data_IF_681625233990
#
_entry.id   IF_681625233990
#
_cell.length_a   1.000
_cell.length_b   1.000
_cell.length_c   1.000
_cell.angle_alpha   90.00
_cell.angle_beta   90.00
_cell.angle_gamma   90.00
#
_symmetry.space_group_name_H-M   'P 1'
#
loop_
_entity.id
_entity.type
_entity.pdbx_description
1 polymer ?
#
# COMPACT_ATOMS: atom_id res chain seq x y z
N UNK A 1 5.38 -30.61 -31.97
CA UNK A 1 5.67 -30.66 -30.37
C UNK A 1 7.43 -29.67 -31.03
N UNK A 2 8.05 -30.20 -31.68
CA UNK A 2 9.71 -29.60 -32.26
C UNK A 2 9.41 -27.72 -32.20
N UNK A 3 8.44 -27.23 -32.73
CA UNK A 3 8.07 -25.78 -32.91
C UNK A 3 8.18 -25.44 -31.38
N UNK A 4 6.57 -25.98 -30.96
CA UNK A 4 6.73 -25.93 -29.57
C UNK A 4 7.61 -25.63 -28.50
N UNK A 5 8.50 -26.92 -28.38
CA UNK A 5 9.69 -26.38 -27.96
C UNK A 5 11.09 -25.66 -28.18
N UNK A 6 11.49 -25.40 -29.65
CA UNK A 6 11.86 -24.59 -30.07
C UNK A 6 11.31 -23.21 -29.35
N UNK A 7 9.92 -22.45 -29.43
CA UNK A 7 9.32 -21.41 -28.80
C UNK A 7 9.81 -21.50 -27.08
N UNK A 8 9.40 -22.29 -26.58
CA UNK A 8 9.70 -22.57 -25.26
C UNK A 8 11.00 -22.13 -24.76
N UNK A 9 11.87 -23.33 -25.42
CA UNK A 9 13.50 -23.10 -25.53
C UNK A 9 14.05 -21.07 -25.67
N UNK A 10 13.23 -20.62 -26.64
CA UNK A 10 13.56 -19.36 -27.10
C UNK A 10 12.86 -18.35 -25.86
N UNK A 11 11.71 -18.69 -25.90
CA UNK A 11 11.12 -17.88 -24.76
C UNK A 11 12.34 -18.11 -23.45
N UNK A 12 12.31 -18.98 -22.96
CA UNK A 12 13.26 -19.53 -21.45
C UNK A 12 15.13 -18.69 -21.60
N UNK A 13 15.15 -18.66 -23.19
CA UNK A 13 16.69 -17.99 -23.47
C UNK A 13 15.90 -16.69 -23.26
N UNK A 14 15.10 -16.03 -24.00
CA UNK A 14 14.75 -14.39 -23.57
C UNK A 14 14.57 -13.78 -22.11
N UNK A 15 14.06 -15.01 -21.27
CA UNK A 15 13.78 -14.64 -19.88
C UNK A 15 15.01 -15.04 -19.08
N UNK A 16 16.28 -15.22 -19.88
CA UNK A 16 17.67 -16.03 -19.25
C UNK A 16 18.53 -14.92 -19.28
N UNK A 17 18.68 -13.89 -20.19
CA UNK A 17 19.39 -13.18 -20.58
C UNK A 17 19.25 -11.71 -20.01
N UNK A 18 18.42 -11.29 -19.09
CA UNK A 18 18.65 -10.25 -18.37
C UNK A 18 19.13 -10.64 -17.02
N UNK A 19 20.61 -10.38 -16.62
CA UNK A 19 20.74 -10.07 -15.52
C UNK A 19 19.85 -9.82 -14.47
N UNK A 20 18.75 -10.43 -13.72
CA UNK A 20 18.07 -9.49 -12.70
C UNK A 20 18.46 -8.53 -12.07
N UNK A 21 18.91 -7.34 -12.83
CA UNK A 21 19.26 -6.36 -12.36
C UNK A 21 17.92 -5.55 -11.74
N UNK A 22 18.03 -6.29 -10.22
CA UNK A 22 16.74 -6.13 -9.35
C UNK A 22 16.84 -4.11 -9.67
N UNK A 23 15.53 -4.15 -9.64
CA UNK A 23 15.60 -2.45 -9.59
C UNK A 23 15.53 -2.16 -8.56
N UNK A 24 16.47 -1.89 -7.51
CA UNK A 24 15.97 -1.31 -6.15
C UNK A 24 16.08 -0.05 -6.77
N UNK A 25 14.87 -0.27 -5.74
CA UNK A 25 14.36 1.42 -5.78
C UNK A 25 15.40 1.43 -4.63
N UNK A 26 16.56 2.27 -5.03
CA UNK A 26 17.38 2.77 -3.77
C UNK A 26 17.26 4.03 -3.34
N UNK A 27 16.32 3.95 -2.43
CA UNK A 27 16.29 5.32 -2.08
C UNK A 27 17.97 6.20 -1.53
N UNK A 28 18.96 5.95 -2.20
CA UNK A 28 19.64 6.42 -2.07
C UNK A 28 21.18 4.86 -1.93
N UNK A 29 22.00 4.73 -1.92
CA UNK A 29 22.79 3.66 -1.66
C UNK A 29 23.54 4.01 -0.35
N UNK A 30 22.78 3.09 0.92
CA UNK A 30 23.40 3.41 2.10
C UNK A 30 24.94 3.12 2.33
N UNK A 31 25.54 3.87 3.10
CA UNK A 31 26.61 4.08 3.33
C UNK A 31 27.24 2.24 3.81
N UNK A 32 28.17 2.51 3.35
CA UNK A 32 28.89 0.80 4.73
C UNK A 32 28.38 0.93 5.85
N UNK A 33 27.67 0.27 6.60
CA UNK A 33 27.59 -0.07 7.99
C UNK A 33 27.00 -1.44 8.30
N UNK A 34 27.33 -1.66 10.17
CA UNK A 34 26.87 -2.68 10.31
C UNK A 34 25.49 -3.34 10.25
N UNK A 35 24.78 -3.77 9.78
CA UNK A 35 23.30 -4.49 10.10
C UNK A 35 23.24 -5.41 11.11
N UNK A 36 22.35 -5.79 12.03
CA UNK A 36 21.50 -6.29 12.84
C UNK A 36 20.07 -6.49 12.33
N UNK A 37 19.66 -7.88 13.14
CA UNK A 37 18.37 -8.15 13.35
C UNK A 37 17.72 -8.47 14.26
N UNK A 38 16.29 -7.83 14.66
CA UNK A 38 15.41 -8.85 15.92
C UNK A 38 14.54 -9.50 14.99
N UNK A 39 14.82 -11.14 15.59
CA UNK A 39 13.65 -12.07 14.70
C UNK A 39 12.64 -12.08 15.68
N UNK A 40 11.83 -12.54 15.63
CA UNK A 40 10.20 -12.97 16.70
C UNK A 40 9.65 -14.19 15.83
N UNK A 41 8.83 -14.47 16.31
CA UNK A 41 7.95 -16.08 15.52
C UNK A 41 6.90 -14.65 14.39
N UNK A 42 7.02 -13.76 14.44
CA UNK A 42 6.02 -13.08 13.66
C UNK A 42 6.54 -11.91 13.02
N UNK A 43 7.84 -11.50 13.31
CA UNK A 43 8.25 -10.38 13.27
C UNK A 43 9.94 -10.62 12.56
N UNK A 44 10.25 -9.91 11.56
CA UNK A 44 12.03 -9.86 11.33
C UNK A 44 12.05 -8.55 10.95
N UNK A 45 12.94 -8.07 11.85
CA UNK A 45 13.18 -6.40 11.53
C UNK A 45 14.78 -6.72 11.35
N UNK A 46 15.55 -5.82 9.89
CA UNK A 46 16.71 -5.45 10.05
C UNK A 46 17.07 -3.81 9.73
N UNK A 47 17.92 -3.50 10.71
CA UNK A 47 18.74 -2.57 10.81
C UNK A 47 19.85 -2.14 11.27
N UNK A 48 20.23 -0.64 10.58
CA UNK A 48 21.65 -0.59 11.23
C UNK A 48 21.77 -0.54 12.63
N UNK A 49 23.01 -1.12 13.13
CA UNK A 49 23.38 -0.91 14.40
C UNK A 49 22.94 0.38 14.91
N UNK A 50 23.50 1.59 14.61
CA UNK A 50 23.04 2.81 14.63
C UNK A 50 21.63 3.44 14.89
N UNK A 51 20.46 2.21 14.88
CA UNK A 51 19.12 2.77 15.01
C UNK A 51 18.67 1.65 15.83
N UNK A 52 19.44 0.86 16.89
CA UNK A 52 19.00 -0.32 17.62
C UNK A 52 17.76 0.16 18.66
N UNK A 53 17.50 1.55 19.18
CA UNK A 53 16.47 2.06 20.03
C UNK A 53 15.43 2.29 18.93
N UNK A 54 15.54 2.88 17.74
CA UNK A 54 14.43 3.23 17.07
C UNK A 54 13.66 1.87 16.30
N UNK A 55 14.68 0.43 16.28
CA UNK A 55 14.18 -0.54 15.88
C UNK A 55 13.58 -1.17 16.80
N UNK A 56 13.95 -1.02 17.92
CA UNK A 56 13.20 -1.79 19.01
C UNK A 56 11.90 -0.74 19.33
N UNK A 57 11.50 0.48 19.48
CA UNK A 57 10.49 1.46 20.05
C UNK A 57 9.60 0.77 18.50
N UNK A 58 10.21 0.59 16.96
CA UNK A 58 9.21 0.28 16.36
C UNK A 58 8.36 -0.94 16.27
N UNK A 59 9.32 -2.10 16.48
CA UNK A 59 8.93 -3.39 16.96
C UNK A 59 7.96 -3.42 18.59
N UNK A 60 8.16 -2.27 19.29
CA UNK A 60 6.67 -2.41 19.84
C UNK A 60 5.42 -1.74 19.30
N UNK A 61 5.45 -0.93 18.37
CA UNK A 61 4.28 -0.13 17.74
C UNK A 61 3.84 -1.20 16.86
N UNK A 62 4.60 -1.94 16.10
CA UNK A 62 3.93 -3.11 15.41
C UNK A 62 3.50 -4.62 16.38
N UNK A 63 3.43 -4.45 17.73
CA UNK A 63 2.62 -5.62 18.50
C UNK A 63 1.78 -4.77 18.98
N UNK A 64 1.98 -3.87 19.22
CA UNK A 64 0.45 -2.54 19.42
C UNK A 64 -0.56 -3.28 18.44
N UNK A 65 -0.25 -2.85 17.09
CA UNK A 65 -1.46 -2.71 16.23
C UNK A 65 -1.68 -3.87 15.40
N UNK A 66 -0.87 -5.31 15.56
CA UNK A 66 -0.76 -6.44 15.29
C UNK A 66 -2.40 -6.92 15.85
N UNK A 67 -2.89 -7.01 16.42
CA UNK A 67 -3.96 -7.59 16.90
C UNK A 67 -5.30 -7.32 16.22
N UNK A 68 -5.54 -5.87 15.60
CA UNK A 68 -6.56 -5.18 14.99
C UNK A 68 -5.86 -4.57 13.73
N UNK A 69 -5.05 -4.81 13.42
CA UNK A 69 -4.56 -4.17 11.70
C UNK A 69 -5.28 -5.17 11.05
N UNK A 70 -5.63 -6.70 10.94
CA UNK A 70 -6.46 -7.42 10.19
C UNK A 70 -8.26 -6.84 10.23
N UNK A 71 -8.40 -6.07 10.94
CA UNK A 71 -9.90 -5.72 11.04
C UNK A 71 -10.44 -5.68 9.43
N UNK A 72 -11.50 -6.31 9.59
CA UNK A 72 -12.45 -5.83 8.30
C UNK A 72 -11.97 -7.10 7.44
N UNK A 73 -11.00 -7.49 6.98
CA UNK A 73 -10.44 -8.82 6.14
C UNK A 73 -10.32 -10.29 6.57
N UNK A 74 -10.49 -11.31 5.83
CA UNK A 74 -10.24 -12.74 6.58
C UNK A 74 -8.89 -12.96 6.46
N UNK A 75 -7.87 -13.09 6.43
CA UNK A 75 -6.47 -13.02 6.60
C UNK A 75 -5.67 -11.92 7.41
N UNK A 76 -4.80 -12.42 8.14
CA UNK A 76 -4.11 -10.90 8.76
C UNK A 76 -2.61 -10.76 7.51
N UNK A 77 -1.45 -10.06 8.27
CA UNK A 77 -0.70 -10.03 7.47
C UNK A 77 0.27 -10.62 6.98
N UNK A 78 0.40 -10.41 5.91
CA UNK A 78 1.35 -11.53 5.69
C UNK A 78 2.94 -12.01 5.86
N UNK A 79 3.94 -12.36 6.00
CA UNK A 79 4.66 -12.60 6.95
C UNK A 79 6.30 -11.77 5.67
N UNK A 80 6.74 -10.80 5.96
CA UNK A 80 7.22 -9.48 5.73
C UNK A 80 8.17 -9.19 6.33
N UNK A 81 9.72 -8.92 6.15
CA UNK A 81 10.82 -8.35 7.01
C UNK A 81 10.15 -7.03 6.88
N UNK A 82 10.69 -6.30 7.96
CA UNK A 82 11.11 -4.85 7.81
C UNK A 82 12.62 -4.58 7.75
N UNK A 83 12.63 -3.54 7.15
CA UNK A 83 13.88 -2.96 6.87
C UNK A 83 14.07 -1.42 6.88
N UNK A 84 15.22 -1.00 7.99
CA UNK A 84 15.06 0.26 8.20
C UNK A 84 16.69 0.97 7.85
N UNK A 85 15.97 1.97 7.04
CA UNK A 85 17.04 2.97 6.38
C UNK A 85 17.14 4.76 6.64
N UNK A 86 18.42 5.02 7.74
CA UNK A 86 18.13 5.92 8.93
C UNK A 86 18.79 6.88 7.64
N UNK A 87 20.04 6.79 6.71
CA UNK A 87 20.61 7.19 6.09
C UNK A 87 20.41 8.46 4.62
N UNK A 88 18.76 8.07 4.92
CA UNK A 88 17.54 8.92 4.23
C UNK A 88 17.38 10.51 4.64
N UNK A 89 17.14 11.39 3.95
CA UNK A 89 16.57 12.94 4.62
C UNK A 89 14.96 12.69 4.61
N UNK A 90 14.22 11.54 3.81
CA UNK A 90 13.08 11.46 3.44
C UNK A 90 12.38 11.00 4.62
N UNK A 91 10.85 11.33 5.17
CA UNK A 91 10.24 10.62 6.41
C UNK A 91 8.97 9.84 5.02
N UNK A 92 9.57 8.36 4.82
CA UNK A 92 8.47 7.33 4.46
C UNK A 92 8.34 6.35 4.79
N UNK A 93 7.18 5.50 4.57
CA UNK A 93 7.02 3.98 4.78
C UNK A 93 6.57 3.50 3.38
N UNK A 94 7.57 2.31 2.69
CA UNK A 94 7.18 1.67 1.41
C UNK A 94 6.72 -0.17 2.22
N UNK A 95 5.75 -0.64 1.34
CA UNK A 95 5.55 -1.87 1.01
C UNK A 95 6.62 -2.41 -0.17
N UNK A 96 6.97 -3.16 -0.63
CA UNK A 96 7.68 -3.53 -2.07
C UNK A 96 6.85 -5.21 -2.03
N UNK A 97 6.70 -5.44 -3.18
CA UNK A 97 6.07 -7.16 -3.08
C UNK A 97 6.97 -7.59 -3.60
N UNK A 98 8.29 -7.35 -4.43
CA UNK A 98 9.34 -7.66 -5.56
C UNK A 98 10.97 -7.13 -4.86
N UNK A 99 11.54 -7.52 -3.96
CA UNK A 99 11.49 -8.67 -2.76
C UNK A 99 10.37 -8.28 -2.07
N UNK A 100 9.67 -9.08 -1.34
CA UNK A 100 8.42 -8.55 -0.08
C UNK A 100 9.40 -7.82 0.96
N UNK A 101 9.24 -6.86 1.37
CA UNK A 101 9.72 -6.17 2.66
C UNK A 101 8.88 -4.87 2.36
N UNK A 102 8.73 -4.47 3.61
CA UNK A 102 8.52 -3.44 4.48
C UNK A 102 9.84 -2.27 4.56
N UNK A 103 9.63 -1.04 3.71
CA UNK A 103 10.74 -0.15 3.96
C UNK A 103 10.40 1.06 5.38
N UNK A 104 11.23 1.42 6.24
CA UNK A 104 11.42 2.28 6.54
C UNK A 104 11.97 3.48 7.00
N UNK A 105 11.90 4.53 5.71
CA UNK A 105 12.58 5.89 6.02
C UNK A 105 12.69 6.19 7.15
N UNK A 106 13.53 6.06 8.46
CA UNK A 106 13.63 6.74 9.93
C UNK A 106 14.05 8.26 9.71
N UNK A 107 13.54 9.33 9.09
CA UNK A 107 13.56 10.33 9.39
C UNK A 107 12.47 11.19 9.90
N UNK A 108 12.79 12.22 10.85
CA UNK A 108 11.09 12.38 11.36
C UNK A 108 10.44 12.96 10.52
N UNK A 109 8.75 12.91 10.62
CA UNK A 109 8.19 13.46 9.73
C UNK A 109 8.35 14.96 9.68
N UNK A 110 7.99 15.55 8.37
CA UNK A 110 8.44 17.46 8.49
C UNK A 110 6.88 18.19 9.14
N UNK A 111 5.78 17.00 8.47
CA UNK A 111 4.32 17.60 9.43
C UNK A 111 4.41 17.41 10.47
N UNK A 112 3.66 18.00 11.20
CA UNK A 112 3.40 17.83 12.68
C UNK A 112 2.26 16.71 12.75
N UNK A 113 2.45 15.78 13.10
CA UNK A 113 1.27 14.51 13.63
C UNK A 113 1.46 14.68 14.67
N UNK A 114 0.07 14.25 15.40
CA UNK A 114 -0.69 14.40 16.55
C UNK A 114 -0.17 13.29 17.55
N UNK A 115 0.55 11.93 17.17
CA UNK A 115 0.66 10.77 17.21
C UNK A 115 2.28 10.61 17.04
N UNK A 116 2.95 9.39 17.68
CA UNK A 116 4.42 9.20 16.92
C UNK A 116 4.61 8.92 15.68
N UNK A 117 5.23 9.37 14.73
CA UNK A 117 5.39 9.14 13.21
C UNK A 117 5.75 7.96 13.13
N UNK A 118 6.34 6.62 14.10
CA UNK A 118 6.50 5.47 13.15
C UNK A 118 5.60 4.65 13.79
N UNK A 119 4.67 5.14 14.42
CA UNK A 119 3.11 3.93 15.40
C UNK A 119 2.28 4.57 14.04
N UNK A 120 2.23 5.85 13.58
CA UNK A 120 1.30 5.64 12.21
C UNK A 120 1.88 5.43 10.80
N UNK A 121 3.59 4.88 10.91
CA UNK A 121 3.66 4.22 9.99
C UNK A 121 3.88 3.26 9.95
N UNK A 122 3.94 2.72 10.87
CA UNK A 122 3.49 1.45 11.13
C UNK A 122 2.27 0.49 10.77
N UNK A 123 0.89 1.31 11.51
CA UNK A 123 -0.21 1.03 11.29
C UNK A 123 -0.24 1.28 9.58
N UNK A 124 -0.04 1.89 8.97
CA UNK A 124 -0.44 2.21 7.28
C UNK A 124 0.12 0.92 6.51
N UNK A 125 1.41 1.29 7.09
CA UNK A 125 2.11 -0.47 5.65
C UNK A 125 2.13 -1.52 6.19
N UNK A 126 2.09 -1.97 7.83
CA UNK A 126 1.46 -3.09 8.27
C UNK A 126 -0.09 -3.36 7.41
N UNK A 127 -0.83 -2.56 7.44
CA UNK A 127 -2.14 -2.84 6.59
C UNK A 127 -1.75 -3.19 5.36
N UNK A 128 -0.93 -2.57 3.96
CA UNK A 128 -0.66 -3.12 3.48
C UNK A 128 -0.37 -4.49 2.97
N UNK A 129 0.74 -4.78 4.11
CA UNK A 129 0.49 -6.70 4.07
C UNK A 129 -0.28 -7.04 4.51
N UNK A 130 -1.31 -6.68 5.35
CA UNK A 130 -2.94 -7.87 5.13
C UNK A 130 -3.82 -7.64 4.01
N UNK A 131 -3.62 -6.42 3.26
CA UNK A 131 -4.07 -5.97 1.87
C UNK A 131 -3.65 -7.48 0.87
N UNK A 132 -2.47 -7.25 0.62
CA UNK A 132 -1.34 -8.14 -0.10
C UNK A 132 -1.75 -9.59 0.27
N UNK A 133 -1.87 -10.05 1.17
CA UNK A 133 -2.14 -11.26 1.80
C UNK A 133 -3.44 -11.80 1.29
N UNK A 134 -4.17 -10.58 1.45
CA UNK A 134 -5.98 -10.65 0.82
C UNK A 134 -5.90 -10.69 -0.78
N UNK A 135 -5.25 -10.05 -1.16
CA UNK A 135 -5.11 -10.26 -2.84
C UNK A 135 -4.75 -11.35 -3.18
N UNK A 136 -3.67 -12.00 -2.52
CA UNK A 136 -2.57 -13.26 -2.55
C UNK A 136 -4.06 -14.53 -2.79
N UNK A 137 -5.34 -14.65 -3.19
CA UNK A 137 -6.31 -15.28 -3.41
C UNK A 137 -6.21 -15.80 -5.00
N UNK A 138 -7.60 -16.68 -4.54
CA UNK A 138 -8.02 -17.94 -6.36
C UNK A 138 -7.33 -18.02 -6.98
N UNK A 139 -7.63 -17.45 -7.87
CA UNK A 139 -6.41 -17.14 -9.39
C UNK A 139 -4.88 -16.44 -9.35
N UNK A 140 -4.77 -15.87 -8.70
CA UNK A 140 -3.90 -14.63 -8.10
C UNK A 140 -2.84 -15.80 -7.31
N UNK A 141 -3.50 -16.70 -6.21
CA UNK A 141 -2.56 -17.49 -5.91
C UNK A 141 -2.26 -18.73 -6.22
N UNK A 142 -2.82 -19.24 -7.19
CA UNK A 142 -2.51 -20.35 -8.72
C UNK A 142 -1.40 -19.55 -9.26
N UNK A 143 -1.51 -18.35 -9.62
CA UNK A 143 -0.32 -17.79 -10.69
C UNK A 143 0.93 -17.68 -9.89
N UNK A 144 0.71 -17.15 -8.33
CA UNK A 144 1.91 -17.20 -7.25
C UNK A 144 2.63 -18.55 -7.71
N UNK A 145 1.78 -19.71 -7.60
CA UNK A 145 2.73 -21.02 -7.10
C UNK A 145 3.53 -21.11 -8.63
N UNK A 146 3.03 -20.60 -9.79
CA UNK A 146 4.02 -21.03 -11.14
C UNK A 146 5.02 -19.80 -11.04
N UNK A 147 4.68 -18.16 -11.38
CA UNK A 147 5.23 -16.94 -11.39
C UNK A 147 6.10 -16.59 -10.13
N UNK A 148 5.91 -17.50 -8.94
CA UNK A 148 6.26 -16.78 -7.32
C UNK A 148 5.71 -15.40 -7.39
N UNK A 149 7.06 -14.77 -6.43
CA UNK A 149 6.03 -13.41 -6.12
C UNK A 149 5.52 -12.36 -7.25
N UNK A 150 6.06 -12.58 -8.47
CA UNK A 150 5.52 -11.77 -10.21
C UNK A 150 4.21 -12.40 -9.88
N UNK A 151 4.15 -13.43 -9.71
CA UNK A 151 2.34 -14.07 -9.93
C UNK A 151 1.51 -13.20 -8.99
N UNK A 152 1.86 -13.51 -7.68
CA UNK A 152 1.19 -12.68 -6.72
C UNK A 152 1.27 -10.60 -7.34
N UNK A 153 2.11 -10.17 -7.49
CA UNK A 153 1.78 -8.67 -8.06
C UNK A 153 0.80 -8.14 -9.12
N UNK A 154 0.24 -9.56 -9.71
CA UNK A 154 -1.05 -9.34 -10.62
C UNK A 154 -1.90 -8.78 -9.68
N UNK A 155 -1.87 -9.06 -8.59
CA UNK A 155 -2.68 -8.77 -6.86
C UNK A 155 -3.18 -7.50 -6.99
N UNK A 156 -1.93 -6.82 -7.02
CA UNK A 156 -1.93 -5.01 -6.83
C UNK A 156 -2.36 -4.94 -8.21
N UNK A 157 -2.55 -4.88 -9.68
CA UNK A 157 -3.45 -4.38 -10.37
C UNK A 157 -4.98 -4.53 -10.27
N UNK A 158 -5.30 -5.91 -9.31
CA UNK A 158 -6.72 -5.81 -8.70
C UNK A 158 -7.57 -4.61 -8.18
N UNK A 159 -6.49 -3.95 -7.54
CA UNK A 159 -7.36 -3.13 -6.79
C UNK A 159 -7.08 -1.40 -6.92
N UNK A 160 -7.65 -0.85 -7.08
CA UNK A 160 -7.14 0.47 -6.86
C UNK A 160 -6.52 1.13 -6.07
N UNK A 161 -5.44 2.24 -6.46
CA UNK A 161 -4.15 2.74 -5.68
C UNK A 161 -5.21 3.19 -4.50
N UNK A 162 -6.28 4.52 -4.94
CA UNK A 162 -6.90 4.85 -3.71
C UNK A 162 -7.65 3.82 -2.91
N UNK A 163 -8.29 2.95 -3.61
CA UNK A 163 -8.52 1.51 -2.53
C UNK A 163 -7.75 0.90 -1.22
N UNK A 164 -6.32 1.01 -2.02
CA UNK A 164 -5.42 0.33 -0.71
C UNK A 164 -5.29 1.76 0.16
N UNK A 165 -4.77 2.42 -0.19
CA UNK A 165 -3.77 3.85 0.22
C UNK A 165 -5.07 4.36 1.27
N UNK A 166 -6.79 4.33 0.92
CA UNK A 166 -8.00 5.10 1.33
C UNK A 166 -8.17 3.94 2.76
N UNK A 167 -8.08 2.75 2.52
CA UNK A 167 -8.02 1.63 3.58
C UNK A 167 -7.12 1.88 4.14
N UNK A 168 -6.08 1.80 3.87
CA UNK A 168 -4.52 2.28 5.09
C UNK A 168 -4.87 3.25 6.27
N UNK A 169 -4.98 4.32 5.22
CA UNK A 169 -5.45 5.96 6.05
C UNK A 169 -6.67 5.82 7.18
N UNK A 170 -7.72 4.76 6.98
CA UNK A 170 -9.23 4.73 7.32
C UNK A 170 -8.60 3.39 8.61
N UNK A 171 -7.25 2.52 8.66
CA UNK A 171 -7.00 1.60 9.23
C UNK A 171 -6.23 2.31 10.74
N UNK A 172 -5.11 3.27 9.88
CA UNK A 172 -4.13 4.54 10.81
C UNK A 172 -4.95 4.93 12.29
N UNK A 173 -6.28 5.74 11.36
CA UNK A 173 -6.96 6.66 11.82
C UNK A 173 -7.76 5.77 12.65
N UNK A 174 -8.55 4.95 12.66
CA UNK A 174 -9.77 4.07 13.50
C UNK A 174 -8.58 3.38 14.90
N UNK A 175 -7.41 2.92 14.19
CA UNK A 175 -6.38 2.40 15.45
C UNK A 175 -5.67 3.38 16.15
N UNK A 176 -6.53 5.11 16.25
CA UNK A 176 -5.50 6.02 16.78
C UNK A 176 -6.66 6.98 16.90
N UNK A 177 -5.88 7.80 18.24
CA UNK A 177 -7.03 8.54 18.74
C UNK A 177 -6.60 10.05 17.63
N UNK A 178 -5.91 10.02 16.44
CA UNK A 178 -5.63 11.45 15.88
C UNK A 178 -4.67 11.28 14.53
N UNK A 179 -5.26 9.89 14.07
CA UNK A 179 -5.32 9.45 12.65
C UNK A 179 -5.43 10.87 11.59
N UNK A 180 -4.59 10.46 10.14
CA UNK A 180 -4.65 11.30 9.49
C UNK A 180 -5.99 11.77 8.80
N UNK A 181 -7.33 10.96 8.68
CA UNK A 181 -8.41 10.96 8.59
C UNK A 181 -8.84 12.23 9.63
N UNK A 182 -8.63 12.32 10.53
CA UNK A 182 -9.19 13.55 11.82
C UNK A 182 -8.69 14.69 11.70
N UNK A 183 -7.48 14.60 11.01
CA UNK A 183 -6.64 16.03 10.43
C UNK A 183 -7.76 17.10 9.72
N UNK A 184 -7.71 18.33 10.67
CA UNK A 184 -8.84 19.17 9.63
C UNK A 184 -8.34 19.42 7.86
N UNK A 185 -7.08 19.60 7.97
CA UNK A 185 -5.93 20.13 6.80
C UNK A 185 -6.36 18.54 6.01
N UNK A 186 -6.36 17.48 6.37
CA UNK A 186 -6.33 16.16 5.46
C UNK A 186 -7.27 16.41 4.50
N UNK A 187 -8.30 16.99 5.07
CA UNK A 187 -9.56 16.82 4.26
C UNK A 187 -10.43 18.23 3.82
N UNK A 188 -9.33 19.01 4.00
CA UNK A 188 -10.01 20.54 3.48
C UNK A 188 -9.97 21.08 1.94
N UNK A 189 -9.28 20.40 1.16
CA UNK A 189 -9.43 20.13 -0.38
C UNK A 189 -10.50 20.18 -0.49
N UNK A 190 -11.15 18.84 -0.36
CA UNK A 190 -12.80 18.56 -0.23
C UNK A 190 -13.68 19.22 -0.08
N UNK A 191 -13.65 19.58 1.31
CA UNK A 191 -13.94 20.76 1.84
C UNK A 191 -14.26 22.04 1.21
N UNK A 192 -13.09 22.28 0.81
CA UNK A 192 -13.12 23.42 -0.02
C UNK A 192 -13.81 23.51 -1.60
N UNK A 193 -13.71 22.49 -2.23
CA UNK A 193 -14.30 21.46 -3.17
C UNK A 193 -15.84 21.90 -3.70
N UNK A 194 -16.26 21.24 -2.24
CA UNK A 194 -18.00 21.16 -1.79
C UNK A 194 -18.46 22.21 -1.65
N UNK A 195 -17.72 23.26 -1.03
CA UNK A 195 -18.37 24.75 -0.71
C UNK A 195 -18.03 25.76 -2.04
N UNK A 196 -17.76 25.69 -2.75
CA UNK A 196 -17.42 26.24 -3.77
C UNK A 196 -18.45 25.92 -5.01
N UNK A 197 -18.70 24.62 -5.43
CA UNK A 197 -19.55 23.40 -6.36
C UNK A 197 -19.21 24.34 -7.77
N UNK A 198 -17.93 24.93 -7.97
CA UNK A 198 -18.19 25.73 -9.41
C UNK A 198 -16.33 25.50 -9.53
N UNK A 199 -16.02 25.76 -10.68
CA UNK A 199 -15.07 25.69 -11.15
C UNK A 199 -14.37 27.01 -10.94
N UNK A 200 -13.19 27.59 -11.82
CA UNK A 200 -12.76 28.77 -11.58
C UNK A 200 -13.00 29.66 -12.60
N UNK A 201 -13.83 29.45 -14.02
CA UNK A 201 -15.12 30.16 -14.21
C UNK A 201 -16.17 30.08 -14.02
N UNK A 202 -17.02 29.67 -12.79
CA UNK A 202 -17.72 29.80 -12.38
C UNK A 202 -18.89 28.72 -12.90
N UNK A 203 -18.81 27.59 -13.31
CA UNK A 203 -19.06 27.02 -13.97
C UNK A 203 -19.14 25.95 -12.77
N UNK A 204 -20.42 24.69 -13.11
CA UNK A 204 -20.59 23.85 -12.49
C UNK A 204 -19.67 22.53 -12.43
N UNK A 205 -18.46 22.14 -10.66
CA UNK A 205 -17.74 21.08 -11.27
C UNK A 205 -18.50 20.06 -12.11
N UNK A 206 -17.69 19.71 -13.28
CA UNK A 206 -17.99 18.58 -14.09
C UNK A 206 -16.69 17.48 -14.65
N UNK A 207 -15.24 17.94 -13.07
CA UNK A 207 -14.89 16.94 -13.65
C UNK A 207 -15.60 15.42 -13.71
N UNK A 208 -14.58 14.41 -14.49
CA UNK A 208 -15.46 13.18 -14.87
C UNK A 208 -14.43 12.49 -13.72
N UNK A 209 -14.92 10.86 -13.64
CA UNK A 209 -14.35 10.02 -12.50
C UNK A 209 -13.07 9.65 -12.78
N UNK A 210 -12.74 9.36 -14.05
CA UNK A 210 -10.98 9.15 -14.67
C UNK A 210 -10.14 10.30 -13.94
N UNK A 211 -10.26 11.63 -13.83
CA UNK A 211 -9.22 12.73 -13.14
C UNK A 211 -9.39 12.69 -11.42
N UNK A 212 -10.79 12.29 -10.90
CA UNK A 212 -10.98 11.96 -9.37
C UNK A 212 -10.17 10.45 -9.07
N UNK A 213 -9.65 9.45 -10.24
CA UNK A 213 -8.68 8.03 -9.47
C UNK A 213 -7.93 8.76 -10.53
N UNK A 214 -7.24 9.21 -11.46
CA UNK A 214 -5.57 9.20 -12.26
C UNK A 214 -5.51 10.69 -11.79
N UNK A 215 -5.62 11.69 -11.17
CA UNK A 215 -5.30 13.28 -11.24
C UNK A 215 -5.43 13.87 -12.39
N UNK A 216 -4.84 14.89 -12.28
CA UNK A 216 -5.18 15.81 -13.66
C UNK A 216 -3.83 16.95 -13.38
N UNK A 217 -3.35 17.33 -14.18
CA UNK A 217 -2.29 18.39 -14.54
C UNK A 217 -3.09 19.76 -14.70
N UNK A 218 -4.04 19.60 -14.96
CA UNK A 218 -4.95 20.60 -15.15
C UNK A 218 -5.74 21.73 -14.34
N UNK A 219 -6.57 20.74 -13.65
CA UNK A 219 -7.68 20.68 -12.70
C UNK A 219 -6.81 20.12 -11.13
N UNK A 220 -7.77 21.25 -10.12
CA UNK A 220 -7.13 20.46 -8.65
C UNK A 220 -7.94 19.79 -8.48
N UNK A 221 -7.00 18.34 -7.61
CA UNK A 221 -7.88 17.25 -7.26
C UNK A 221 -6.97 17.01 -6.60
N UNK A 222 -7.53 16.36 -5.15
CA UNK A 222 -7.38 15.68 -3.44
C UNK A 222 -6.86 14.67 -4.47
N UNK A 223 -6.02 14.42 -3.29
CA UNK A 223 -5.24 12.96 -3.99
C UNK A 223 -5.52 11.66 -3.28
N UNK A 224 -5.00 10.60 -3.86
CA UNK A 224 -5.70 9.63 -4.02
C UNK A 224 -5.94 8.64 -2.06
N UNK A 225 -5.25 9.11 -1.53
CA UNK A 225 -5.10 9.11 0.09
C UNK A 225 -6.60 9.79 0.67
N UNK A 226 -6.70 10.95 0.10
CA UNK A 226 -7.81 11.29 0.93
C UNK A 226 -9.54 10.99 -0.10
N UNK A 227 -9.30 11.17 -1.33
CA UNK A 227 -10.55 10.28 -1.88
C UNK A 227 -10.81 8.90 -1.01
N UNK A 228 -9.40 7.97 -1.12
CA UNK A 228 -9.24 6.95 -0.89
C UNK A 228 -10.17 6.43 0.40
N UNK A 229 -9.46 7.70 1.43
CA UNK A 229 -10.38 7.45 3.05
C UNK A 229 -11.68 7.86 2.82
N UNK A 230 -12.39 9.01 2.01
CA UNK A 230 -13.79 9.23 2.15
C UNK A 230 -14.36 7.88 1.70
N UNK A 231 -14.05 7.73 0.46
CA UNK A 231 -14.72 6.35 0.40
C UNK A 231 -14.73 5.03 1.00
N UNK A 232 -13.74 4.90 1.37
CA UNK A 232 -13.45 3.58 2.32
C UNK A 232 -14.29 3.82 3.45
N UNK A 233 -14.02 4.92 3.95
CA UNK A 233 -14.94 4.78 5.34
C UNK A 233 -16.58 4.71 5.31
N UNK A 234 -16.93 5.89 4.30
CA UNK A 234 -18.47 5.03 3.64
C UNK A 234 -18.09 3.99 3.59
N UNK A 235 -17.48 3.67 2.75
CA UNK A 235 -18.26 1.75 2.62
C UNK A 235 -18.51 0.94 3.98
N UNK A 236 -17.97 1.48 4.77
CA UNK A 236 -17.38 0.40 6.17
C UNK A 236 -18.28 0.68 6.85
N UNK A 237 -19.27 2.09 6.80
CA UNK A 237 -20.59 2.77 7.51
C UNK A 237 -21.45 2.15 6.75
N UNK A 238 -21.80 2.03 5.48
CA UNK A 238 -23.00 1.76 4.89
C UNK A 238 -22.86 0.68 4.73
N UNK A 239 -22.34 -0.31 3.74
CA UNK A 239 -22.38 -1.97 4.42
C UNK A 239 -21.88 -2.98 5.22
N UNK A 240 -20.58 -3.37 5.55
CA UNK A 240 -20.50 -3.84 6.89
C UNK A 240 -18.97 -3.88 6.72
N UNK A 241 -17.99 -4.68 7.78
CA UNK A 241 -17.22 -4.34 8.06
C UNK A 241 -16.07 -5.46 7.09
N UNK A 242 -16.83 -6.30 6.28
CA UNK A 242 -16.26 -7.39 5.62
C UNK A 242 -15.77 -6.56 4.18
N UNK A 243 -16.35 -5.21 3.73
CA UNK A 243 -16.53 -4.79 2.28
C UNK A 243 -15.53 -4.97 1.08
N UNK A 244 -14.27 -4.59 1.82
CA UNK A 244 -12.85 -4.31 1.10
C UNK A 244 -12.60 -5.88 1.14
N UNK A 245 -12.80 -6.98 2.00
CA UNK A 245 -12.28 -8.21 1.83
C UNK A 245 -13.09 -9.05 0.81
N UNK A 246 -14.37 -8.78 0.38
CA UNK A 246 -15.10 -9.17 -0.44
C UNK A 246 -14.71 -8.39 -2.02
N UNK A 247 -14.01 -7.39 -2.18
CA UNK A 247 -13.96 -6.70 -3.11
C UNK A 247 -12.43 -7.25 -3.00
N UNK A 248 -11.58 -7.61 -2.64
CA UNK A 248 -10.54 -8.44 -2.88
C UNK A 248 -10.21 -9.66 -3.17
N UNK A 249 -11.37 -10.15 -2.21
CA UNK A 249 -11.81 -11.47 -2.94
C UNK A 249 -12.37 -11.81 -4.30
N UNK A 250 -12.91 -11.06 -5.27
CA UNK A 250 -13.91 -10.59 -5.82
C UNK A 250 -12.57 -10.56 -7.23
N UNK A 251 -11.42 -9.68 -7.40
CA UNK A 251 -10.33 -9.20 -7.68
C UNK A 251 -9.61 -10.62 -7.94
N UNK A 252 -9.49 -10.78 -7.03
CA UNK A 252 -8.38 -11.85 -6.90
C UNK A 252 -9.05 -13.15 -7.63
N UNK A 253 -10.22 -13.30 -7.80
CA UNK A 253 -10.46 -14.16 -8.76
C UNK A 253 -11.06 -14.09 -10.49
N UNK A 254 -11.25 -12.46 -10.71
CA UNK A 254 -11.42 -11.99 -11.77
C UNK A 254 -10.51 -10.78 -11.70
N UNK A 255 -9.45 -11.07 -12.46
CA UNK A 255 -8.25 -9.75 -12.25
C UNK A 255 -8.09 -8.99 -13.41
N UNK A 256 -9.10 -8.92 -14.02
CA UNK A 256 -9.38 -8.08 -15.31
C UNK A 256 -10.68 -7.42 -15.35
N UNK A 257 -11.52 -7.68 -14.41
CA UNK A 257 -13.15 -7.17 -14.31
C UNK A 257 -13.45 -5.86 -13.45
N UNK A 258 -12.19 -5.75 -12.28
CA UNK A 258 -12.28 -4.62 -11.44
C UNK A 258 -12.22 -3.05 -12.19
N UNK A 259 -11.16 -3.75 -13.28
CA UNK A 259 -11.14 -2.09 -14.71
C UNK A 259 -12.28 -2.20 -15.53
N UNK A 260 -13.34 -2.68 -15.80
CA UNK A 260 -14.00 -3.02 -17.01
C UNK A 260 -15.51 -3.30 -17.06
N UNK A 261 -15.70 -3.41 -15.48
CA UNK A 261 -17.06 -3.05 -14.68
C UNK A 261 -17.77 -2.08 -14.69
N UNK A 262 -18.99 -1.67 -15.57
CA UNK A 262 -19.50 -0.99 -16.35
C UNK A 262 -20.04 -0.21 -15.09
N UNK A 263 -19.43 1.41 -15.33
CA UNK A 263 -20.11 1.93 -14.02
C UNK A 263 -21.57 1.71 -13.52
N UNK A 264 -22.29 1.89 -12.50
CA UNK A 264 -23.65 1.22 -12.43
C UNK A 264 -24.08 2.75 -12.79
N UNK A 265 -25.32 2.66 -14.06
CA UNK A 265 -26.20 3.88 -13.97
C UNK A 265 -26.90 4.18 -13.08
#
# INVERSE_FOLDING_TARGET
MRRLLLLLALLCALCGAERAAAQYYTWGSDPPQKWSAIRTPDVRMIYPDTVSGVARRTLFYIRTVQPDIAYGFRHGPMRIPFVMHPENFQSNGLVMYLPKRVEFLTSPAIDGYSMPWYKQLVAHEYRHAVQYNNLNRGVIRALSYILGQQGSTIGLLCMPIWAMEGDAVMSETAMSSFGRGLQPSFSMGYRAMGRVGRDYKGRRDRRNIDKWFCGSYRDYIPDHYELGYQICSYAYARYDENVWDRVAWFGSRNPCLLYTSPSPR
#
